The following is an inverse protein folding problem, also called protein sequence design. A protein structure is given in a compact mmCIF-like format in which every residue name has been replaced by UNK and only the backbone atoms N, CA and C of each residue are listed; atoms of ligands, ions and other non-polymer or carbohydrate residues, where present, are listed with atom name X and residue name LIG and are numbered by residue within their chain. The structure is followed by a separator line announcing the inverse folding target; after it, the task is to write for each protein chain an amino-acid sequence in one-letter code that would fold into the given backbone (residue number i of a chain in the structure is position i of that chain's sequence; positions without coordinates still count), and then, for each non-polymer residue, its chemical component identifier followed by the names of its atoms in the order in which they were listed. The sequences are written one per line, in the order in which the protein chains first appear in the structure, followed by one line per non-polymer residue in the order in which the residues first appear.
data_IF_885891989740
#
_entry.id   IF_885891989740
#
_cell.length_a   1.000
_cell.length_b   1.000
_cell.length_c   1.000
_cell.angle_alpha   90.00
_cell.angle_beta   90.00
_cell.angle_gamma   90.00
#
_symmetry.space_group_name_H-M   'P 1'
#
loop_
_entity.id
_entity.type
_entity.pdbx_description
1 polymer ?
#
# COMPACT_ATOMS: atom_id res chain seq x y z
N UNK A 1 42.97 15.99 16.05
CA UNK A 1 42.47 14.80 15.64
C UNK A 1 41.34 14.29 16.35
N UNK A 2 41.09 14.63 17.63
CA UNK A 2 39.84 14.22 18.73
C UNK A 2 38.65 14.77 18.20
N UNK A 3 38.80 15.46 17.71
CA UNK A 3 37.64 16.79 17.31
C UNK A 3 36.46 16.17 16.01
N UNK A 4 37.49 15.20 15.25
CA UNK A 4 36.86 15.26 13.80
C UNK A 4 36.58 13.33 14.69
N UNK A 5 36.89 12.95 14.81
CA UNK A 5 36.30 11.50 15.46
C UNK A 5 35.08 11.56 16.28
N UNK A 6 35.29 12.78 16.97
CA UNK A 6 34.06 12.92 17.74
C UNK A 6 32.32 13.29 17.05
N UNK A 7 32.82 14.24 15.73
CA UNK A 7 31.86 14.58 14.66
C UNK A 7 31.55 13.38 13.74
N UNK A 8 32.67 12.42 13.60
CA UNK A 8 32.52 11.05 12.70
C UNK A 8 31.29 10.37 13.69
N UNK A 9 31.50 10.03 14.84
CA UNK A 9 31.12 9.05 15.84
C UNK A 9 29.63 10.04 15.93
N UNK A 10 29.11 11.40 16.06
CA UNK A 10 27.68 11.94 16.13
C UNK A 10 27.06 11.49 15.19
N UNK A 11 27.47 11.56 13.90
CA UNK A 11 27.16 11.48 12.34
C UNK A 11 26.54 9.82 12.15
N UNK A 12 27.46 9.03 12.95
CA UNK A 12 27.19 7.32 12.23
C UNK A 12 26.08 7.19 13.58
N UNK A 13 25.91 7.88 14.83
CA UNK A 13 24.82 7.55 15.85
C UNK A 13 23.00 8.22 15.08
N UNK A 14 23.51 9.48 14.10
CA UNK A 14 22.35 9.74 13.65
C UNK A 14 21.55 8.92 12.37
N UNK A 15 22.58 8.59 11.37
CA UNK A 15 22.69 7.42 10.44
C UNK A 15 21.64 6.05 11.17
N UNK A 16 22.37 5.92 12.39
CA UNK A 16 21.52 4.48 12.54
C UNK A 16 21.02 5.00 13.47
N UNK A 17 20.54 6.09 13.84
CA UNK A 17 19.02 5.85 14.54
C UNK A 17 17.71 6.22 13.24
N UNK A 18 18.60 6.66 12.27
CA UNK A 18 17.12 6.60 10.69
C UNK A 18 17.15 5.20 10.17
N UNK A 19 17.78 4.61 10.41
CA UNK A 19 18.16 3.27 9.55
C UNK A 19 17.14 2.29 10.56
N UNK A 20 16.80 2.84 11.82
CA UNK A 20 15.64 1.55 12.55
C UNK A 20 14.48 2.09 12.69
N UNK A 21 13.90 3.35 12.15
CA UNK A 21 12.84 3.84 12.41
C UNK A 21 12.12 3.35 11.42
N UNK A 22 11.20 2.33 11.69
CA UNK A 22 10.25 1.39 10.78
C UNK A 22 8.87 2.13 10.94
N UNK A 23 8.37 3.18 10.47
CA UNK A 23 6.91 3.71 11.47
C UNK A 23 6.08 4.06 10.18
N UNK A 24 6.11 2.41 9.70
CA UNK A 24 5.09 1.58 8.16
C UNK A 24 3.69 1.98 9.15
N UNK A 25 3.02 2.71 9.54
CA UNK A 25 1.54 2.31 9.75
C UNK A 25 0.92 1.93 8.01
N UNK A 26 0.80 0.79 8.17
CA UNK A 26 -0.09 0.30 6.95
C UNK A 26 -1.62 1.17 7.04
N UNK A 27 -1.78 1.85 5.93
CA UNK A 27 -3.33 2.59 6.32
C UNK A 27 -4.11 1.23 6.82
N UNK A 28 -5.31 1.82 7.22
CA UNK A 28 -6.67 0.75 7.58
C UNK A 28 -7.62 1.57 6.70
N UNK A 29 -8.42 0.55 6.33
CA UNK A 29 -9.44 0.70 5.85
C UNK A 29 -10.39 1.22 6.41
N UNK A 30 -10.79 2.81 6.47
CA UNK A 30 -11.40 3.75 6.95
C UNK A 30 -11.15 3.87 8.62
N UNK A 31 -9.62 3.54 9.06
CA UNK A 31 -9.71 3.15 10.43
C UNK A 31 -9.94 1.91 11.09
N UNK A 32 -10.68 0.87 10.17
CA UNK A 32 -10.78 -0.67 10.89
C UNK A 32 -9.26 -1.14 11.18
N UNK A 33 -8.67 -1.39 12.07
CA UNK A 33 -7.70 -1.96 12.51
C UNK A 33 -7.55 -3.74 12.09
N UNK A 34 -7.36 -4.61 11.40
CA UNK A 34 -6.85 -5.64 11.57
C UNK A 34 -7.86 -6.43 10.17
N UNK A 35 -8.15 -5.22 9.42
CA UNK A 35 -9.16 -5.79 8.35
C UNK A 35 -8.70 -7.41 7.64
N UNK A 36 -9.74 -8.21 7.40
CA UNK A 36 -9.36 -9.45 6.65
C UNK A 36 -9.44 -9.52 5.40
N UNK A 37 -9.80 -8.46 4.52
CA UNK A 37 -9.80 -8.17 3.11
C UNK A 37 -10.15 -6.31 3.14
N UNK A 38 -9.01 -5.67 2.08
CA UNK A 38 -9.04 -4.45 2.00
C UNK A 38 -8.85 -4.09 0.55
N UNK A 39 -9.54 -3.80 -0.59
CA UNK A 39 -10.04 -3.23 -1.45
C UNK A 39 -9.95 -2.12 -1.87
N UNK A 40 -9.21 -1.61 -3.45
CA UNK A 40 -8.92 -0.15 -3.33
C UNK A 40 -9.42 -0.03 -4.65
N UNK A 41 -10.44 0.97 -5.20
CA UNK A 41 -10.99 0.79 -6.59
C UNK A 41 -9.89 1.73 -7.62
N UNK A 42 -8.97 1.98 -6.85
CA UNK A 42 -7.88 2.95 -7.89
C UNK A 42 -6.33 2.25 -7.44
N UNK A 43 -6.44 1.40 -6.57
CA UNK A 43 -5.07 0.64 -6.46
C UNK A 43 -4.81 -0.48 -6.03
N UNK A 44 -3.93 -1.15 -7.12
CA UNK A 44 -3.75 -2.76 -7.22
C UNK A 44 -4.64 -3.22 -8.24
N UNK A 45 -5.09 -2.30 -9.57
CA UNK A 45 -6.06 -2.78 -10.43
C UNK A 45 -5.47 -3.28 -11.43
N UNK A 46 -5.71 -4.62 -12.19
CA UNK A 46 -4.95 -5.32 -13.22
C UNK A 46 -6.40 -5.42 -14.02
N UNK A 47 -6.06 -4.69 -15.54
CA UNK A 47 -7.23 -4.72 -16.30
C UNK A 47 -6.63 -5.15 -18.04
N UNK A 48 -7.23 -5.93 -18.85
CA UNK A 48 -7.11 -6.00 -20.25
C UNK A 48 -8.16 -5.22 -21.26
N UNK A 49 -9.50 -5.45 -20.72
CA UNK A 49 -10.57 -4.56 -21.47
C UNK A 49 -11.75 -4.82 -20.21
N UNK A 50 -11.51 -3.94 -18.92
CA UNK A 50 -12.14 -4.81 -17.65
C UNK A 50 -11.62 -5.39 -16.72
N UNK A 51 -12.10 -5.02 -15.41
CA UNK A 51 -11.52 -5.34 -14.19
C UNK A 51 -11.15 -6.79 -14.28
N UNK A 52 -9.97 -7.06 -14.25
CA UNK A 52 -10.11 -8.67 -13.90
C UNK A 52 -9.72 -9.21 -12.67
N UNK A 53 -8.73 -8.05 -11.82
CA UNK A 53 -7.99 -8.41 -10.93
C UNK A 53 -8.41 -7.07 -9.83
N UNK A 54 -8.63 -7.47 -8.19
CA UNK A 54 -8.48 -6.64 -7.48
C UNK A 54 -7.27 -6.46 -6.46
N UNK A 55 -6.22 -6.07 -5.93
CA UNK A 55 -5.15 -6.40 -5.06
C UNK A 55 -5.56 -6.09 -3.08
N UNK A 56 -6.03 -7.62 -2.87
CA UNK A 56 -5.60 -7.55 -1.55
C UNK A 56 -4.54 -6.45 -0.54
N UNK A 57 -5.30 -4.90 -0.06
CA UNK A 57 -4.30 -4.26 0.43
C UNK A 57 -4.17 -5.20 2.08
N UNK A 58 -5.08 -5.73 2.60
CA UNK A 58 -5.22 -5.44 3.96
C UNK A 58 -3.46 -7.11 4.39
N UNK A 59 -2.91 -6.95 3.52
CA UNK A 59 -1.93 -8.11 3.38
C UNK A 59 -2.18 -9.34 3.83
N UNK A 60 -3.36 -10.00 3.53
CA UNK A 60 -3.73 -11.67 3.92
C UNK A 60 -3.90 -11.96 2.24
N UNK A 61 -3.11 -11.39 1.02
CA UNK A 61 -2.89 -12.22 -0.02
C UNK A 61 -4.15 -12.73 -0.82
N UNK A 62 -5.47 -11.99 -0.40
CA UNK A 62 -7.11 -12.55 -0.82
C UNK A 62 -7.39 -11.76 -2.23
N UNK A 63 -6.86 -11.76 -3.48
CA UNK A 63 -6.80 -11.18 -4.44
C UNK A 63 -8.40 -11.17 -4.74
N UNK A 64 -9.54 -10.53 -5.06
CA UNK A 64 -10.30 -10.67 -5.96
C UNK A 64 -10.18 -10.83 -7.78
N UNK A 65 -10.70 -11.79 -8.04
CA UNK A 65 -10.45 -11.92 -9.47
C UNK A 65 -11.70 -12.24 -10.21
N UNK A 66 -11.71 -11.87 -11.41
CA UNK A 66 -12.77 -12.22 -12.15
C UNK A 66 -11.99 -12.79 -14.10
N UNK A 67 -11.64 -13.78 -14.10
CA UNK A 67 -11.35 -14.45 -15.12
C UNK A 67 -12.45 -14.21 -16.59
N UNK A 68 -13.87 -14.59 -16.15
CA UNK A 68 -14.48 -14.13 -17.29
C UNK A 68 -14.91 -12.67 -17.78
N UNK A 69 -14.38 -12.85 -18.61
CA UNK A 69 -14.32 -11.34 -19.81
C UNK A 69 -15.81 -10.27 -19.48
N UNK A 70 -17.14 -11.25 -19.75
CA UNK A 70 -18.12 -10.60 -19.78
C UNK A 70 -18.75 -10.31 -18.63
N UNK A 71 -17.95 -11.24 -17.43
CA UNK A 71 -18.12 -10.79 -16.09
C UNK A 71 -17.59 -9.50 -15.46
N UNK A 72 -16.44 -9.18 -16.01
CA UNK A 72 -15.59 -8.13 -15.49
C UNK A 72 -16.35 -6.73 -15.39
N UNK A 73 -15.81 -6.11 -14.17
CA UNK A 73 -16.59 -4.97 -13.84
C UNK A 73 -15.61 -4.06 -14.58
N UNK A 74 -16.53 -2.68 -14.79
CA UNK A 74 -16.22 -2.46 -15.70
C UNK A 74 -14.70 -0.85 -15.01
N UNK A 75 -14.22 -0.85 -15.11
CA UNK A 75 -13.02 0.29 -14.50
C UNK A 75 -13.92 1.87 -15.27
N UNK A 76 -14.49 2.15 -14.44
CA UNK A 76 -15.19 3.60 -14.10
C UNK A 76 -13.81 4.98 -14.01
N UNK A 77 -14.09 6.00 -14.69
CA UNK A 77 -12.97 7.08 -14.37
C UNK A 77 -13.88 8.50 -14.59
N UNK A 78 -15.05 8.22 -14.39
CA UNK A 78 -16.21 9.32 -14.38
C UNK A 78 -15.41 10.00 -12.77
N UNK A 79 -16.58 11.41 -12.80
CA UNK A 79 -16.21 12.04 -11.81
C UNK A 79 -17.18 11.05 -10.63
N UNK A 80 -18.12 10.70 -10.64
CA UNK A 80 -19.53 10.22 -9.82
C UNK A 80 -19.12 9.03 -9.48
N UNK A 81 -18.05 8.56 -8.88
CA UNK A 81 -17.46 7.29 -8.10
C UNK A 81 -18.49 7.07 -6.84
N UNK A 82 -19.30 6.33 -6.55
CA UNK A 82 -19.34 5.90 -5.74
C UNK A 82 -18.09 5.21 -4.47
N UNK A 83 -17.49 5.88 -3.81
CA UNK A 83 -16.65 4.83 -2.65
C UNK A 83 -17.19 4.21 -1.86
N UNK A 84 -17.31 3.02 -1.90
CA UNK A 84 -17.42 1.89 -0.53
C UNK A 84 -16.27 1.98 0.59
#
# INVERSE_FOLDING_TARGET
MIHKQMKTFFYLIIAFGLLLSNNTSAQTPGGVSGASLWYKSNVGVTNATGVSQWDDQSGNARHLTQSTTASRPVYNTTSNLINF
#
